data_IF_757272692605
#
_entry.id   IF_757272692605
#
_cell.length_a   1.000
_cell.length_b   1.000
_cell.length_c   1.000
_cell.angle_alpha   90.00
_cell.angle_beta   90.00
_cell.angle_gamma   90.00
#
_symmetry.space_group_name_H-M   'P 1'
#
loop_
_entity.id
_entity.type
_entity.pdbx_description
1 polymer ?
#
# COMPACT_ATOMS: atom_id res chain seq x y z
N UNK A 1 7.67 24.07 85.35
CA UNK A 1 6.59 23.04 86.36
C UNK A 1 6.20 22.36 85.22
N UNK A 2 7.15 20.91 85.98
CA UNK A 2 6.95 19.70 86.78
C UNK A 2 5.48 19.21 86.55
N UNK A 3 5.38 18.31 86.37
CA UNK A 3 6.22 16.42 86.47
C UNK A 3 5.71 15.21 85.38
N UNK A 4 6.46 14.41 84.67
CA UNK A 4 6.76 13.14 84.90
C UNK A 4 5.20 12.66 85.88
N UNK A 5 5.25 11.27 84.96
CA UNK A 5 5.38 10.46 85.84
C UNK A 5 4.67 8.89 85.20
N UNK A 6 4.88 8.26 84.08
CA UNK A 6 5.52 6.85 84.60
C UNK A 6 4.56 5.72 83.79
N UNK A 7 5.04 4.09 83.29
CA UNK A 7 4.11 3.16 82.96
C UNK A 7 3.37 2.38 83.67
N UNK A 8 2.79 1.26 83.76
CA UNK A 8 3.56 0.15 83.46
C UNK A 8 2.47 -0.95 82.21
N UNK A 9 3.43 -1.65 81.79
CA UNK A 9 3.14 -2.97 80.78
C UNK A 9 2.47 -3.35 81.84
N UNK A 10 1.28 -4.44 80.82
CA UNK A 10 0.50 -5.25 80.82
C UNK A 10 0.27 -6.59 79.65
N UNK A 11 0.95 -7.59 79.66
CA UNK A 11 0.82 -8.40 78.38
C UNK A 11 -0.59 -9.28 79.01
N UNK A 12 -1.30 -9.26 77.52
CA UNK A 12 -2.51 -10.27 77.53
C UNK A 12 -2.23 -11.18 76.18
N UNK A 13 -2.63 -12.26 76.00
CA UNK A 13 -2.49 -13.90 75.68
C UNK A 13 -3.42 -13.43 74.50
N UNK A 14 -2.82 -14.05 72.92
CA UNK A 14 -3.95 -14.21 71.99
C UNK A 14 -4.31 -15.79 71.88
N UNK A 15 -5.44 -15.33 71.40
CA UNK A 15 -6.18 -16.76 71.34
C UNK A 15 -6.49 -16.63 69.46
N UNK A 16 -5.90 -17.83 68.77
CA UNK A 16 -5.64 -17.86 67.59
C UNK A 16 -7.16 -18.54 67.08
N UNK A 17 -7.98 -17.81 66.72
CA UNK A 17 -9.05 -18.07 65.90
C UNK A 17 -9.12 -18.65 64.35
N UNK A 18 -8.71 -19.75 64.06
CA UNK A 18 -8.21 -19.87 62.38
C UNK A 18 -9.93 -19.97 62.07
N UNK A 19 -10.21 -19.30 60.62
CA UNK A 19 -11.11 -18.91 59.85
C UNK A 19 -10.47 -19.66 58.43
N UNK A 20 -11.27 -20.70 58.43
CA UNK A 20 -10.78 -21.13 56.55
C UNK A 20 -11.01 -20.33 55.79
N UNK A 21 -11.04 -19.71 55.28
CA UNK A 21 -11.88 -19.04 53.86
C UNK A 21 -11.32 -19.51 52.74
N UNK A 22 -12.25 -20.55 52.20
CA UNK A 22 -12.05 -21.30 51.00
C UNK A 22 -12.41 -19.79 49.80
N UNK A 23 -11.29 -19.65 49.10
CA UNK A 23 -10.59 -19.08 48.42
C UNK A 23 -11.85 -19.57 46.82
N UNK A 24 -12.57 -19.30 46.36
CA UNK A 24 -13.32 -19.50 44.98
C UNK A 24 -12.11 -19.47 43.93
N UNK A 25 -11.33 -19.95 43.14
CA UNK A 25 -10.54 -19.97 42.46
C UNK A 25 -11.63 -19.87 41.08
N UNK A 26 -11.77 -18.76 40.52
CA UNK A 26 -12.79 -18.57 39.41
C UNK A 26 -11.32 -18.50 38.29
N UNK A 27 -11.34 -19.28 37.65
CA UNK A 27 -10.28 -20.38 36.36
C UNK A 27 -10.89 -18.91 35.30
N UNK A 28 -10.45 -17.76 35.35
CA UNK A 28 -10.64 -16.69 34.08
C UNK A 28 -9.61 -17.15 33.14
N UNK A 29 -10.08 -18.02 32.68
CA UNK A 29 -9.19 -18.64 30.89
C UNK A 29 -9.44 -17.01 30.08
N UNK A 30 -8.75 -16.40 30.03
CA UNK A 30 -8.35 -15.28 29.02
C UNK A 30 -7.90 -16.09 27.94
N UNK A 31 -8.55 -16.56 26.60
CA UNK A 31 -7.94 -17.04 25.93
C UNK A 31 -6.75 -15.92 25.29
N UNK A 32 -5.19 -15.62 25.85
CA UNK A 32 -4.20 -15.35 24.99
C UNK A 32 -4.48 -15.25 23.74
N UNK A 33 -5.41 -14.25 23.00
CA UNK A 33 -5.16 -14.39 21.34
C UNK A 33 -3.57 -14.22 20.78
N UNK A 34 -2.94 -15.24 21.01
CA UNK A 34 -1.74 -15.37 20.23
C UNK A 34 -1.39 -14.22 19.24
N UNK A 35 -1.17 -13.58 19.24
CA UNK A 35 -0.92 -13.18 17.72
C UNK A 35 0.36 -13.56 17.17
N UNK A 36 0.42 -14.28 16.24
CA UNK A 36 0.83 -15.06 15.82
C UNK A 36 1.37 -14.05 15.16
N UNK A 37 2.53 -13.15 15.42
CA UNK A 37 3.04 -12.34 13.87
C UNK A 37 3.63 -13.16 12.90
N UNK A 38 3.24 -13.01 11.39
CA UNK A 38 3.53 -13.91 10.30
C UNK A 38 4.86 -13.31 9.56
N UNK A 39 6.08 -13.61 9.99
CA UNK A 39 6.95 -13.20 9.15
C UNK A 39 6.98 -13.64 7.59
N UNK A 40 7.01 -12.20 6.71
CA UNK A 40 7.24 -12.00 5.75
C UNK A 40 8.08 -12.84 5.01
N UNK A 41 7.80 -13.86 3.93
CA UNK A 41 8.45 -14.55 3.03
C UNK A 41 8.81 -14.24 1.85
N UNK A 42 9.81 -14.35 1.33
CA UNK A 42 10.40 -14.18 -0.10
C UNK A 42 9.43 -14.85 -0.78
N UNK A 43 8.75 -15.61 -0.86
CA UNK A 43 7.87 -15.99 -1.89
C UNK A 43 6.21 -15.02 -1.84
N UNK A 44 5.86 -14.08 -0.83
CA UNK A 44 5.22 -13.49 -0.79
C UNK A 44 4.78 -12.32 -1.83
N UNK A 45 3.72 -11.62 -1.28
CA UNK A 45 3.50 -10.37 -2.29
C UNK A 45 2.87 -9.04 -1.37
N UNK A 46 3.54 -8.99 -0.73
CA UNK A 46 2.57 -8.33 1.31
C UNK A 46 1.79 -6.56 0.57
N UNK A 47 2.42 -5.95 -0.60
CA UNK A 47 2.48 -4.75 -1.21
C UNK A 47 2.15 -4.60 -2.68
N UNK A 48 1.80 -3.80 -2.84
CA UNK A 48 1.91 -2.86 -4.58
C UNK A 48 3.51 -3.14 -5.13
N UNK A 49 3.19 -3.79 -6.28
CA UNK A 49 4.72 -3.84 -6.92
C UNK A 49 5.28 -5.15 -6.50
N UNK A 50 4.82 -6.20 -5.30
CA UNK A 50 5.58 -7.16 -4.50
C UNK A 50 6.50 -6.75 -3.52
N UNK A 51 7.22 -8.06 -2.96
CA UNK A 51 8.25 -7.34 -1.75
C UNK A 51 9.39 -6.59 -2.15
N UNK A 52 9.71 -6.76 -3.25
CA UNK A 52 10.91 -5.28 -3.64
C UNK A 52 10.43 -4.11 -4.24
N UNK A 53 9.09 -4.50 -4.50
CA UNK A 53 8.76 -3.21 -4.99
C UNK A 53 8.70 -2.70 -6.51
N UNK A 54 9.23 -3.54 -7.03
CA UNK A 54 9.87 -3.50 -8.80
C UNK A 54 8.87 -4.30 -9.68
N UNK A 55 8.31 -5.06 -9.08
CA UNK A 55 7.55 -6.36 -9.91
C UNK A 55 8.30 -7.32 -10.17
N UNK A 56 8.90 -8.03 -9.89
CA UNK A 56 9.81 -8.83 -9.64
C UNK A 56 9.92 -9.91 -8.84
N UNK A 57 9.05 -11.07 -9.13
CA UNK A 57 8.99 -11.79 -8.47
C UNK A 57 10.62 -12.60 -8.04
N UNK A 58 10.64 -13.59 -7.09
CA UNK A 58 11.84 -14.10 -6.82
C UNK A 58 12.42 -14.76 -8.01
N UNK A 59 13.65 -15.02 -7.96
CA UNK A 59 14.06 -16.30 -9.49
C UNK A 59 13.94 -17.27 -9.95
N UNK A 60 13.81 -18.19 -8.73
CA UNK A 60 13.12 -19.32 -8.57
C UNK A 60 11.77 -19.65 -8.96
N UNK A 61 10.80 -18.81 -8.38
CA UNK A 61 9.41 -18.98 -8.76
C UNK A 61 9.46 -19.17 -10.53
N UNK A 62 8.07 -20.29 -10.43
CA UNK A 62 8.35 -21.45 -11.92
C UNK A 62 7.03 -21.38 -12.28
N UNK A 63 6.30 -20.15 -12.53
CA UNK A 63 4.93 -20.16 -12.78
C UNK A 63 4.15 -21.32 -14.24
N UNK A 64 3.08 -22.26 -13.75
CA UNK A 64 2.83 -22.43 -15.44
C UNK A 64 2.97 -21.52 -16.41
N UNK A 65 3.03 -21.75 -17.98
CA UNK A 65 3.36 -21.08 -19.22
C UNK A 65 1.65 -21.35 -20.00
N UNK A 66 1.04 -22.54 -19.34
CA UNK A 66 0.15 -23.10 -19.60
C UNK A 66 -1.20 -22.97 -18.50
N UNK A 67 -2.38 -23.07 -18.62
CA UNK A 67 -3.58 -22.97 -17.90
C UNK A 67 -4.73 -22.91 -18.87
N UNK A 68 -6.10 -23.63 -18.05
CA UNK A 68 -7.20 -23.77 -18.73
C UNK A 68 -7.90 -24.00 -17.39
N UNK A 69 -9.33 -23.92 -17.40
CA UNK A 69 -10.43 -24.28 -16.64
C UNK A 69 -9.89 -25.30 -15.53
N UNK A 70 -9.35 -26.59 -16.48
CA UNK A 70 -9.03 -27.83 -16.42
C UNK A 70 -7.56 -28.25 -15.80
N UNK A 71 -6.64 -27.12 -15.94
CA UNK A 71 -5.16 -27.19 -16.29
C UNK A 71 -4.59 -26.58 -15.57
N UNK A 72 -3.61 -26.46 -14.85
CA UNK A 72 -2.76 -25.73 -13.86
C UNK A 72 -3.51 -24.56 -13.02
N UNK A 73 -4.69 -24.74 -12.61
CA UNK A 73 -5.77 -24.27 -11.77
C UNK A 73 -6.29 -24.88 -10.32
N UNK A 74 -5.36 -25.01 -9.44
CA UNK A 74 -6.22 -25.38 -7.75
C UNK A 74 -7.25 -25.12 -7.70
N UNK A 75 -7.55 -23.76 -7.85
CA UNK A 75 -9.52 -23.46 -7.20
C UNK A 75 -9.46 -22.03 -8.32
N UNK A 76 -10.76 -22.09 -8.02
CA UNK A 76 -11.72 -20.59 -8.47
C UNK A 76 -12.55 -20.36 -7.63
N UNK A 77 -12.54 -19.27 -6.99
CA UNK A 77 -13.54 -18.30 -6.46
C UNK A 77 -14.03 -17.14 -6.74
N UNK A 78 -15.50 -17.16 -6.55
CA UNK A 78 -16.13 -15.63 -7.07
C UNK A 78 -15.65 -14.73 -5.89
N UNK A 79 -14.83 -13.65 -6.21
CA UNK A 79 -14.84 -12.16 -5.36
C UNK A 79 -16.26 -11.41 -5.80
N UNK A 80 -17.11 -11.10 -4.84
CA UNK A 80 -18.26 -10.15 -5.04
C UNK A 80 -17.79 -9.00 -5.35
N UNK A 81 -18.97 -7.96 -5.69
CA UNK A 81 -18.54 -6.96 -6.21
C UNK A 81 -17.95 -6.33 -7.01
N UNK A 82 -16.67 -5.12 -7.21
CA UNK A 82 -15.95 -4.58 -7.99
C UNK A 82 -15.48 -3.96 -7.41
N UNK A 83 -14.06 -4.22 -7.88
CA UNK A 83 -12.18 -3.66 -7.46
C UNK A 83 -11.91 -3.43 -8.83
N UNK A 84 -10.33 -2.84 -8.61
CA UNK A 84 -9.32 -3.00 -9.45
C UNK A 84 -7.64 -3.20 -8.71
N UNK A 85 -8.05 -3.73 -7.23
CA UNK A 85 -6.53 -3.61 -6.36
C UNK A 85 -6.57 -5.42 -6.77
N UNK A 86 -4.87 -5.32 -6.59
CA UNK A 86 -4.48 -6.24 -7.15
C UNK A 86 -4.20 -6.89 -5.68
N UNK A 87 -4.41 -8.57 -5.80
CA UNK A 87 -4.36 -9.55 -4.39
C UNK A 87 -2.78 -9.19 -3.43
N UNK A 88 -2.96 -8.55 -2.60
CA UNK A 88 -2.00 -9.20 -1.66
C UNK A 88 -1.59 -10.16 -0.96
N UNK A 89 -0.90 -10.93 -0.73
CA UNK A 89 -0.72 -12.37 -0.06
C UNK A 89 0.38 -12.56 0.74
N UNK A 90 0.23 -13.35 2.02
CA UNK A 90 1.36 -13.22 2.91
C UNK A 90 0.99 -14.44 3.70
N UNK A 91 2.17 -15.50 3.60
CA UNK A 91 1.41 -16.69 4.20
C UNK A 91 0.75 -17.25 3.09
N UNK A 92 -0.26 -17.85 3.99
CA UNK A 92 -1.02 -18.30 3.66
C UNK A 92 -2.73 -17.78 3.89
N UNK A 93 -2.85 -16.45 3.21
CA UNK A 93 -3.80 -15.54 2.96
C UNK A 93 -3.59 -14.79 1.98
N UNK A 94 -4.77 -14.37 1.30
CA UNK A 94 -4.94 -13.35 0.14
C UNK A 94 -5.52 -12.43 0.62
N UNK A 95 -5.49 -10.74 0.43
CA UNK A 95 -6.41 -10.02 0.86
C UNK A 95 -6.44 -9.16 -0.52
N UNK A 96 -7.83 -8.87 -0.36
CA UNK A 96 -8.35 -8.13 -1.48
C UNK A 96 -9.16 -6.95 -1.06
N UNK A 97 -8.88 -6.12 -1.64
CA UNK A 97 -10.47 -4.70 -1.62
C UNK A 97 -11.02 -5.01 -2.82
N UNK A 98 -12.72 -4.46 -2.38
CA UNK A 98 -13.72 -4.55 -3.14
C UNK A 98 -14.93 -3.93 -2.77
N UNK A 99 -16.04 -3.25 -4.13
CA UNK A 99 -16.82 -2.52 -3.24
C UNK A 99 -18.29 -2.71 -4.10
N UNK A 100 -19.38 -2.99 -3.41
CA UNK A 100 -20.69 -3.24 -3.72
C UNK A 100 -21.43 -1.93 -3.95
N UNK A 101 -21.64 -1.96 -5.59
CA UNK A 101 -22.47 -0.33 -6.38
C UNK A 101 -23.81 -0.11 -5.77
N UNK A 102 -24.49 -1.68 -4.88
CA UNK A 102 -25.54 -1.52 -5.15
C UNK A 102 -25.84 -1.39 -3.81
N UNK A 103 -24.92 -1.84 -2.63
CA UNK A 103 -25.11 -1.66 -1.21
C UNK A 103 -24.47 -0.87 -1.03
N UNK A 104 -23.67 0.19 -1.63
CA UNK A 104 -22.69 1.31 -1.32
C UNK A 104 -21.60 0.84 -0.06
N UNK A 105 -21.18 -0.46 -0.80
CA UNK A 105 -19.66 -0.86 0.70
C UNK A 105 -18.83 -1.19 0.39
N UNK A 106 -18.11 -0.71 0.73
CA UNK A 106 -16.36 -0.68 0.50
C UNK A 106 -16.00 -1.88 1.61
N UNK A 107 -15.42 -3.22 1.00
CA UNK A 107 -14.77 -4.40 2.17
C UNK A 107 -13.64 -4.40 1.59
N UNK A 108 -13.13 -5.30 3.05
CA UNK A 108 -11.79 -5.95 2.82
C UNK A 108 -12.33 -7.39 2.20
N UNK A 109 -11.68 -8.11 2.07
CA UNK A 109 -11.89 -9.65 1.95
C UNK A 109 -10.35 -10.43 2.46
N UNK A 110 -10.62 -11.57 2.54
CA UNK A 110 -9.61 -12.22 3.40
C UNK A 110 -9.64 -14.06 2.58
N UNK A 111 -8.98 -14.52 1.92
CA UNK A 111 -9.41 -15.88 1.39
C UNK A 111 -8.10 -17.16 1.84
N UNK A 112 -9.06 -18.20 2.24
CA UNK A 112 -7.45 -19.15 2.53
C UNK A 112 -6.49 -19.29 0.75
N UNK A 113 -5.29 -19.23 1.10
CA UNK A 113 -4.51 -19.17 -0.27
C UNK A 113 -4.26 -21.06 -1.23
N UNK A 114 -4.66 -21.62 0.29
CA UNK A 114 -4.48 -23.06 -0.80
C UNK A 114 -5.54 -23.93 -1.25
N UNK A 115 -6.96 -23.23 -0.56
CA UNK A 115 -8.40 -23.76 -0.68
C UNK A 115 -9.39 -22.50 -1.48
N UNK A 116 -8.82 -21.24 -1.77
CA UNK A 116 -9.48 -20.21 -2.38
C UNK A 116 -10.98 -20.00 -1.51
N UNK A 117 -10.93 -21.03 0.27
CA UNK A 117 -12.34 -20.47 0.59
C UNK A 117 -12.29 -18.88 1.37
N UNK A 118 -13.49 -18.29 1.56
CA UNK A 118 -13.18 -16.97 2.18
C UNK A 118 -13.07 -17.21 3.50
N UNK A 119 -12.31 -16.64 4.48
CA UNK A 119 -11.89 -16.68 5.82
C UNK A 119 -13.11 -15.41 6.50
N UNK A 120 -12.67 -14.30 5.77
CA UNK A 120 -13.80 -13.26 6.33
C UNK A 120 -14.00 -12.40 5.48
N UNK A 121 -15.07 -11.20 6.11
CA UNK A 121 -15.44 -10.11 5.02
C UNK A 121 -15.60 -9.09 5.98
N UNK A 122 -14.99 -7.83 5.37
CA UNK A 122 -15.49 -6.62 6.85
C UNK A 122 -16.01 -5.82 5.75
N UNK A 123 -17.23 -4.98 5.65
CA UNK A 123 -17.25 -4.15 4.94
C UNK A 123 -16.78 -2.43 6.07
N UNK A 124 -15.53 -1.73 5.61
CA UNK A 124 -14.78 -1.03 5.83
C UNK A 124 -15.68 0.45 6.13
N UNK A 125 -16.33 0.64 4.68
CA UNK A 125 -17.63 2.09 4.54
C UNK A 125 -18.96 1.28 4.14
N UNK A 126 -20.04 2.29 4.36
CA UNK A 126 -21.27 1.83 3.99
C UNK A 126 -21.40 3.29 3.85
N UNK A 127 -22.08 3.47 2.57
CA UNK A 127 -22.49 4.71 1.46
C UNK A 127 -21.57 5.64 1.67
N UNK A 128 -21.63 6.91 1.06
CA UNK A 128 -21.05 8.00 0.81
C UNK A 128 -19.79 7.62 -0.48
N UNK A 129 -20.60 6.87 -1.54
CA UNK A 129 -19.83 6.81 -2.65
C UNK A 129 -19.94 8.15 -3.80
N UNK A 130 -18.89 8.35 -3.96
CA UNK A 130 -18.43 9.38 -4.72
C UNK A 130 -18.30 9.39 -6.03
N UNK A 131 -20.24 9.53 -7.30
CA UNK A 131 -20.08 8.45 -8.43
C UNK A 131 -19.88 9.74 -9.55
N UNK A 132 -18.83 11.07 -8.86
CA UNK A 132 -18.66 11.85 -10.30
C UNK A 132 -16.98 10.86 -10.96
N UNK A 133 -16.34 10.31 -10.32
CA UNK A 133 -15.49 9.31 -10.89
C UNK A 133 -15.65 9.02 -12.23
N UNK A 134 -15.04 8.60 -13.02
CA UNK A 134 -15.02 7.58 -14.65
C UNK A 134 -15.34 6.56 -13.90
N UNK A 135 -16.02 6.34 -15.15
CA UNK A 135 -16.83 4.88 -15.23
C UNK A 135 -16.13 3.28 -15.53
N UNK A 136 -14.90 3.97 -15.86
CA UNK A 136 -14.11 2.49 -15.75
C UNK A 136 -13.05 2.70 -14.00
N UNK A 137 -13.08 3.60 -13.54
CA UNK A 137 -13.08 3.79 -11.97
C UNK A 137 -13.66 2.54 -11.39
N UNK A 138 -12.87 2.32 -10.06
CA UNK A 138 -13.81 1.64 -8.97
C UNK A 138 -13.47 1.80 -7.43
N UNK A 139 -14.68 2.08 -6.78
CA UNK A 139 -14.53 2.50 -5.54
C UNK A 139 -13.64 1.65 -4.68
N UNK A 140 -13.02 0.47 -5.05
CA UNK A 140 -11.99 -0.30 -4.40
C UNK A 140 -10.62 -0.22 -5.12
N UNK A 141 -10.01 1.00 -5.73
CA UNK A 141 -8.91 0.13 -6.98
C UNK A 141 -7.57 0.24 -6.03
N UNK A 142 -7.37 0.95 -4.99
CA UNK A 142 -6.12 0.96 -4.27
C UNK A 142 -5.87 -0.69 -3.96
N UNK A 143 -4.96 -1.14 -3.95
CA UNK A 143 -4.12 -2.34 -3.62
C UNK A 143 -3.48 -2.38 -2.05
N UNK A 144 -4.33 -3.56 -1.23
CA UNK A 144 -3.67 -3.37 0.28
C UNK A 144 -2.68 -3.69 0.09
N UNK A 145 -2.09 -3.21 1.39
CA UNK A 145 -0.62 -3.39 1.97
C UNK A 145 -1.28 -4.20 3.34
N UNK A 146 0.68 -5.24 3.44
CA UNK A 146 0.24 -6.30 4.51
C UNK A 146 1.64 -6.32 5.29
N UNK A 147 1.78 -5.93 6.40
CA UNK A 147 3.37 -6.27 7.09
C UNK A 147 3.55 -7.59 8.13
N UNK A 148 2.38 -8.78 7.70
CA UNK A 148 2.48 -9.79 8.15
C UNK A 148 1.84 -9.42 9.82
N UNK A 149 1.18 -8.66 10.36
CA UNK A 149 0.78 -8.15 11.58
C UNK A 149 -0.52 -7.57 11.29
N UNK A 150 -0.75 -6.68 10.26
CA UNK A 150 -2.02 -5.79 9.91
C UNK A 150 -2.05 -5.87 8.52
N UNK A 151 -3.56 -5.43 7.87
CA UNK A 151 -3.82 -5.48 6.39
C UNK A 151 -3.81 -3.52 6.30
N UNK A 152 -3.41 -3.06 5.96
CA UNK A 152 -3.78 -1.49 5.54
C UNK A 152 -4.24 -1.40 3.93
N UNK A 153 -5.25 -0.30 4.48
CA UNK A 153 -5.82 0.05 2.81
C UNK A 153 -6.80 1.20 2.66
N UNK A 154 -6.38 1.58 2.15
CA UNK A 154 -6.68 2.92 1.77
C UNK A 154 -8.43 3.25 0.55
N UNK A 155 -9.32 3.99 1.05
CA UNK A 155 -10.42 3.91 0.53
C UNK A 155 -10.92 5.40 0.53
N UNK A 156 -11.43 6.38 -0.65
CA UNK A 156 -12.19 7.46 -0.83
C UNK A 156 -13.76 7.53 -0.44
N UNK A 157 -13.88 7.58 0.93
CA UNK A 157 -15.03 7.87 1.70
C UNK A 157 -15.92 8.95 1.89
N UNK A 158 -17.06 9.35 1.43
CA UNK A 158 -17.80 10.55 1.51
C UNK A 158 -16.98 11.83 1.54
N UNK A 159 -16.27 12.23 0.47
CA UNK A 159 -15.21 13.11 0.11
C UNK A 159 -14.35 13.64 0.72
N UNK A 160 -13.43 12.27 1.83
CA UNK A 160 -11.90 12.34 2.08
C UNK A 160 -11.49 10.99 1.86
N UNK A 161 -9.99 10.68 1.90
CA UNK A 161 -9.09 9.54 1.97
C UNK A 161 -9.26 9.08 3.49
N UNK A 162 -9.75 7.75 3.32
CA UNK A 162 -9.52 7.32 4.86
C UNK A 162 -8.32 5.89 4.29
N UNK A 163 -7.11 6.03 5.62
CA UNK A 163 -6.61 4.83 5.86
C UNK A 163 -6.91 3.76 7.17
N UNK A 164 -6.60 2.91 6.76
CA UNK A 164 -7.52 1.44 7.67
C UNK A 164 -6.87 0.31 7.60
N UNK A 165 -6.49 0.14 9.24
CA UNK A 165 -5.56 -0.76 9.64
C UNK A 165 -6.58 -1.94 10.40
N UNK A 166 -6.68 -3.28 9.65
CA UNK A 166 -7.15 -4.62 10.27
C UNK A 166 -6.21 -5.57 10.78
N UNK A 167 -6.37 -6.43 11.83
CA UNK A 167 -5.66 -7.37 12.00
C UNK A 167 -5.86 -8.70 10.96
N UNK A 168 -5.10 -9.50 11.35
CA UNK A 168 -5.39 -11.04 10.36
C UNK A 168 -6.87 -11.40 10.55
N UNK A 169 -7.48 -11.58 11.19
CA UNK A 169 -8.59 -11.77 11.71
C UNK A 169 -10.14 -10.92 11.25
N UNK A 170 -9.84 -9.63 10.29
CA UNK A 170 -10.68 -8.52 10.22
C UNK A 170 -10.97 -7.77 11.05
N UNK A 171 -10.60 -7.28 12.37
CA UNK A 171 -10.68 -6.45 13.00
C UNK A 171 -10.38 -5.47 12.44
N UNK A 172 -10.76 -4.46 12.89
CA UNK A 172 -10.74 -2.92 12.59
C UNK A 172 -9.67 -2.51 14.13
N UNK A 173 -8.77 -2.44 13.79
CA UNK A 173 -7.59 -1.78 14.95
C UNK A 173 -7.68 -0.10 14.70
N UNK A 174 -7.14 0.78 13.70
CA UNK A 174 -7.52 1.44 13.26
C UNK A 174 -8.18 2.12 12.33
N UNK A 175 -8.70 3.70 12.28
CA UNK A 175 -9.20 4.09 11.07
C UNK A 175 -8.83 5.59 11.20
N UNK A 176 -8.05 6.42 10.43
CA UNK A 176 -7.91 7.99 10.01
C UNK A 176 -8.10 8.14 8.83
N UNK A 177 -8.72 9.53 8.97
CA UNK A 177 -9.35 10.38 8.08
C UNK A 177 -7.89 10.81 7.46
N UNK A 178 -7.11 10.93 6.24
CA UNK A 178 -5.92 11.62 5.83
C UNK A 178 -5.72 12.86 5.57
N UNK A 179 -6.83 12.93 4.59
CA UNK A 179 -7.29 14.54 3.81
C UNK A 179 -9.06 14.45 3.61
N UNK A 180 -9.10 15.85 3.32
CA UNK A 180 -10.40 15.88 2.29
C UNK A 180 -10.52 15.22 0.69
N UNK A 181 -10.76 15.25 -0.08
CA UNK A 181 -10.88 14.87 -1.06
C UNK A 181 -11.85 15.12 -2.25
N UNK A 182 -11.70 16.18 -3.19
CA UNK A 182 -12.52 16.53 -4.42
C UNK A 182 -12.30 15.63 -5.73
N UNK A 183 -12.83 14.70 -6.05
CA UNK A 183 -12.70 13.74 -6.73
C UNK A 183 -12.78 14.31 -8.67
N UNK A 184 -12.09 13.94 -9.16
CA UNK A 184 -11.99 13.81 -10.70
C UNK A 184 -11.87 12.72 -11.23
N UNK A 185 -11.48 11.28 -11.57
CA UNK A 185 -11.17 10.46 -12.41
C UNK A 185 -11.24 9.09 -11.00
N UNK A 186 -11.53 9.61 -9.71
CA UNK A 186 -11.66 8.14 -9.01
C UNK A 186 -10.20 8.37 -7.81
N UNK A 187 -10.09 7.14 -6.81
CA UNK A 187 -8.75 7.33 -6.19
C UNK A 187 -8.59 5.95 -6.84
N UNK A 188 -6.76 5.59 -6.54
CA UNK A 188 -6.39 4.40 -6.67
C UNK A 188 -5.12 4.14 -6.05
N UNK A 189 -4.75 5.27 -5.39
CA UNK A 189 -3.45 5.54 -4.75
C UNK A 189 -2.99 4.45 -3.72
N UNK A 190 -2.55 3.27 -3.56
CA UNK A 190 -2.05 2.19 -2.71
C UNK A 190 -1.09 2.47 -1.72
N UNK A 191 -1.01 1.58 -0.35
CA UNK A 191 -0.52 2.74 0.96
C UNK A 191 1.03 1.70 0.69
N UNK A 192 2.25 2.57 0.79
CA UNK A 192 3.68 1.81 0.99
C UNK A 192 3.81 1.86 2.29
N UNK A 193 4.56 1.13 2.77
CA UNK A 193 5.10 0.19 4.27
C UNK A 193 6.20 1.34 4.48
N UNK A 194 7.27 1.60 5.35
CA UNK A 194 8.08 1.64 5.57
C UNK A 194 8.62 1.93 7.18
N UNK A 195 9.24 1.05 7.45
CA UNK A 195 9.57 0.69 9.01
C UNK A 195 8.44 0.38 9.99
N UNK A 196 8.16 1.72 10.72
CA UNK A 196 7.27 1.69 11.61
C UNK A 196 5.84 3.00 10.67
N UNK A 197 6.00 2.56 9.66
CA UNK A 197 4.97 4.21 8.87
C UNK A 197 4.36 3.51 7.82
N UNK A 198 3.28 4.06 7.67
CA UNK A 198 2.17 3.74 6.41
C UNK A 198 1.93 5.40 5.42
N UNK A 199 2.82 5.33 4.20
CA UNK A 199 2.49 6.00 3.47
C UNK A 199 1.51 6.26 2.56
N UNK A 200 0.79 7.44 2.67
CA UNK A 200 -0.60 7.73 1.47
C UNK A 200 -0.41 8.53 1.24
N UNK A 201 -0.81 9.30 -0.26
CA UNK A 201 -1.08 9.98 -1.24
C UNK A 201 -2.17 10.39 -1.49
N UNK A 202 -2.42 11.24 -1.20
CA UNK A 202 -4.24 11.65 -1.84
C UNK A 202 -4.33 12.86 -2.73
N UNK A 203 -3.60 12.93 -3.75
CA UNK A 203 -3.71 14.10 -4.18
C UNK A 203 -5.01 14.34 -5.31
N UNK A 204 -5.14 15.94 -5.49
CA UNK A 204 -7.25 15.89 -5.88
C UNK A 204 -6.62 17.24 -6.33
N UNK A 205 -7.97 17.50 -6.88
CA UNK A 205 -8.20 18.87 -7.53
C UNK A 205 -8.21 20.28 -6.49
N UNK A 206 -8.02 19.62 -4.76
CA UNK A 206 -8.62 20.94 -4.35
C UNK A 206 -7.34 20.86 -3.09
N UNK A 207 -6.61 20.42 -3.73
CA UNK A 207 -5.38 20.75 -2.95
C UNK A 207 -4.70 18.96 -2.12
N UNK A 208 -4.06 18.69 -3.01
CA UNK A 208 -3.84 17.01 -2.42
C UNK A 208 -3.01 17.18 -1.04
N UNK A 209 -2.24 15.69 -0.85
CA UNK A 209 -1.38 15.46 0.46
C UNK A 209 -0.89 14.26 0.17
N UNK A 210 0.25 14.04 0.42
CA UNK A 210 1.37 13.09 1.06
C UNK A 210 1.44 13.38 2.65
N UNK A 211 1.04 11.96 2.85
CA UNK A 211 1.05 11.30 4.72
C UNK A 211 1.87 10.53 5.00
N UNK A 212 2.50 10.49 5.70
CA UNK A 212 2.87 9.17 7.01
C UNK A 212 1.86 8.96 8.37
N UNK A 213 1.31 7.75 8.52
CA UNK A 213 0.90 7.67 10.07
C UNK A 213 1.48 6.42 10.46
N UNK A 214 1.67 6.45 11.45
CA UNK A 214 2.42 5.52 12.54
C UNK A 214 1.82 4.14 12.13
N UNK A 215 1.97 3.04 12.01
CA UNK A 215 1.24 1.85 11.08
C UNK A 215 0.62 1.25 12.57
N UNK A 216 1.26 1.48 14.08
CA UNK A 216 0.46 0.60 14.92
C UNK A 216 -0.83 1.50 15.80
N UNK A 217 -0.82 2.89 15.31
CA UNK A 217 -1.53 3.82 15.79
C UNK A 217 -2.25 4.24 15.12
N UNK A 218 -2.29 4.67 13.86
CA UNK A 218 -3.02 5.27 12.87
C UNK A 218 -2.56 7.24 12.59
N UNK A 219 -1.70 7.78 14.02
CA UNK A 219 -1.91 8.62 14.10
C UNK A 219 -0.70 9.12 12.84
N UNK A 220 -1.26 10.57 11.89
CA UNK A 220 -0.26 11.40 11.17
C UNK A 220 1.03 11.62 11.96
N UNK A 221 1.59 11.27 11.52
CA UNK A 221 3.58 11.34 11.69
C UNK A 221 3.90 12.68 10.83
N UNK A 222 3.50 12.77 10.13
CA UNK A 222 4.10 13.76 9.26
C UNK A 222 3.09 14.17 7.80
N UNK A 223 2.80 15.04 7.13
CA UNK A 223 1.89 15.47 6.26
C UNK A 223 2.68 16.84 5.74
N UNK A 224 2.43 16.73 3.93
CA UNK A 224 3.15 17.35 2.83
C UNK A 224 2.07 17.76 2.38
N UNK A 225 1.56 19.04 1.93
CA UNK A 225 1.22 19.84 1.06
C UNK A 225 1.72 19.05 -0.60
N UNK A 226 0.41 19.01 -1.69
CA UNK A 226 0.42 18.56 -2.48
C UNK A 226 -0.07 19.26 -3.30
N UNK A 227 0.30 19.68 -4.91
CA UNK A 227 -0.69 20.69 -5.65
C UNK A 227 -2.24 20.25 -5.77
N UNK A 228 -3.00 21.46 -6.51
CA UNK A 228 -4.10 21.68 -6.73
C UNK A 228 -4.47 20.76 -7.88
N UNK A 229 -4.14 19.53 -8.39
CA UNK A 229 -4.04 18.54 -9.34
C UNK A 229 -4.03 17.20 -9.00
N UNK A 230 -5.57 16.87 -9.96
CA UNK A 230 -5.24 15.23 -10.21
C UNK A 230 -4.20 14.47 -10.40
N UNK A 231 -4.19 13.43 -9.40
CA UNK A 231 -3.12 12.40 -9.97
C UNK A 231 -3.70 11.05 -9.28
N UNK A 232 -3.05 10.16 -9.79
CA UNK A 232 -3.32 8.49 -8.94
C UNK A 232 -2.35 7.99 -8.58
N UNK A 233 -0.88 8.24 -8.59
CA UNK A 233 -0.10 7.59 -8.25
C UNK A 233 -0.11 7.04 -6.80
N UNK A 234 0.60 5.83 -6.82
CA UNK A 234 0.88 5.04 -5.23
C UNK A 234 2.07 5.83 -5.11
N UNK A 235 2.52 6.25 -4.02
CA UNK A 235 3.56 6.40 -3.31
C UNK A 235 4.42 5.24 -3.33
N UNK A 236 5.81 5.16 -3.42
CA UNK A 236 6.57 4.00 -3.70
C UNK A 236 7.75 4.45 -2.85
N UNK A 237 8.30 3.77 -1.83
CA UNK A 237 9.63 3.74 -1.15
C UNK A 237 11.04 3.03 -1.52
N UNK A 238 11.71 3.85 -2.41
CA UNK A 238 12.64 2.85 -2.81
C UNK A 238 14.42 3.30 -2.04
N UNK A 239 15.15 2.29 -2.05
CA UNK A 239 16.43 2.83 -2.10
C UNK A 239 17.55 3.55 -3.28
N UNK A 240 17.32 4.89 -3.32
CA UNK A 240 17.94 5.28 -4.62
C UNK A 240 19.34 6.19 -4.41
N UNK A 241 20.02 6.42 -5.26
CA UNK A 241 21.20 7.13 -5.27
C UNK A 241 21.45 6.95 -3.79
N UNK A 242 21.97 6.19 -3.02
CA UNK A 242 22.55 5.48 -1.96
C UNK A 242 21.55 6.26 -0.63
N UNK A 243 20.13 6.54 -0.29
CA UNK A 243 19.35 6.88 0.39
C UNK A 243 17.89 6.17 0.21
N UNK A 244 17.05 6.14 1.36
CA UNK A 244 15.57 5.75 1.12
C UNK A 244 14.94 6.91 1.12
N UNK A 245 13.88 7.05 -0.36
CA UNK A 245 13.08 8.26 -0.73
C UNK A 245 11.88 7.46 -1.16
N UNK A 246 10.66 8.09 -0.13
CA UNK A 246 9.22 8.44 -1.36
C UNK A 246 9.47 9.16 -2.01
N UNK A 247 8.64 8.24 -3.41
CA UNK A 247 8.89 9.19 -4.57
C UNK A 247 7.62 9.21 -4.96
N UNK A 248 7.13 9.83 -6.03
CA UNK A 248 5.93 10.18 -6.89
C UNK A 248 6.24 11.29 -7.61
N UNK A 249 5.20 10.56 -8.91
CA UNK A 249 5.31 11.57 -10.24
C UNK A 249 3.72 12.18 -10.23
N UNK A 250 3.56 12.73 -10.98
CA UNK A 250 2.24 13.64 -11.03
C UNK A 250 2.23 14.79 -10.47
N UNK A 251 1.01 15.52 -11.22
CA UNK A 251 0.78 17.35 -10.36
C UNK A 251 2.27 17.83 -11.04
N UNK A 252 2.57 17.63 -12.33
CA UNK A 252 3.93 18.43 -13.04
C UNK A 252 4.91 17.81 -13.06
N UNK A 253 5.21 17.30 -11.89
CA UNK A 253 6.60 16.98 -11.35
C UNK A 253 7.01 15.34 -10.83
N UNK A 254 8.45 15.10 -10.59
CA UNK A 254 8.66 14.42 -9.29
C UNK A 254 9.44 14.86 -8.42
N UNK A 255 8.58 14.00 -7.51
CA UNK A 255 8.81 14.55 -6.14
C UNK A 255 9.06 13.53 -5.13
N UNK A 256 10.54 14.04 -4.48
CA UNK A 256 11.06 13.27 -3.39
C UNK A 256 11.69 13.69 -2.17
N UNK A 257 10.73 12.30 -0.52
CA UNK A 257 10.65 13.15 0.54
C UNK A 257 11.77 12.19 1.51
N UNK A 258 11.91 12.60 2.32
CA UNK A 258 12.34 11.91 3.31
C UNK A 258 11.43 10.63 4.33
N UNK A 259 11.68 9.72 4.10
CA UNK A 259 10.44 8.59 4.48
C UNK A 259 9.90 9.09 5.99
N UNK A 260 11.30 9.16 6.80
CA UNK A 260 10.74 9.62 8.69
C UNK A 260 10.22 10.64 8.83
N UNK A 261 10.81 11.41 7.88
CA UNK A 261 10.04 13.10 8.54
C UNK A 261 9.23 13.90 7.36
N UNK A 262 9.10 13.43 6.04
CA UNK A 262 8.03 14.24 5.15
C UNK A 262 8.77 15.38 4.59
N UNK A 263 10.14 15.53 4.82
CA UNK A 263 11.16 16.71 4.18
C UNK A 263 11.09 15.93 3.36
N UNK A 264 10.85 17.65 2.00
CA UNK A 264 11.27 17.41 0.59
C UNK A 264 12.69 17.71 -0.05
N UNK A 265 12.89 15.94 -0.39
CA UNK A 265 14.91 15.99 -0.71
C UNK A 265 15.04 17.00 -2.14
N UNK A 266 14.19 16.45 -2.86
CA UNK A 266 14.05 17.11 -4.18
C UNK A 266 12.85 16.88 -4.87
N UNK A 267 12.76 18.09 -5.75
CA UNK A 267 10.79 18.03 -6.38
C UNK A 267 12.01 18.53 -8.30
N UNK A 268 11.34 18.35 -9.48
CA UNK A 268 11.76 18.43 -10.60
C UNK A 268 10.21 18.73 -11.50
N UNK A 269 10.53 19.69 -11.95
CA UNK A 269 9.45 19.56 -13.20
C UNK A 269 9.88 18.23 -14.38
N UNK A 270 8.70 17.20 -15.06
CA UNK A 270 9.80 16.48 -15.76
C UNK A 270 8.44 15.42 -15.50
N UNK A 271 6.99 15.66 -15.32
CA UNK A 271 6.07 14.80 -15.54
C UNK A 271 4.83 15.26 -15.79
N UNK A 272 3.90 15.00 -15.61
CA UNK A 272 2.88 15.18 -16.30
C UNK A 272 1.54 15.07 -15.48
N UNK A 273 0.09 16.53 -15.63
CA UNK A 273 -0.52 16.99 -14.27
C UNK A 273 -0.92 15.29 -14.15
N UNK A 274 -1.44 14.68 -14.57
CA UNK A 274 -2.10 13.02 -14.52
C UNK A 274 -1.20 12.11 -14.95
N UNK A 275 -0.87 11.43 -13.71
CA UNK A 275 0.31 10.09 -14.02
C UNK A 275 -0.53 9.41 -13.32
N UNK A 276 -0.91 7.72 -13.48
CA UNK A 276 -1.45 6.19 -12.79
C UNK A 276 0.01 5.63 -12.83
N UNK A 277 0.88 5.44 -13.59
CA UNK A 277 2.01 4.39 -13.37
C UNK A 277 2.86 5.18 -12.17
N UNK A 278 2.93 4.04 -11.18
CA UNK A 278 4.16 3.87 -10.20
C UNK A 278 5.68 4.24 -10.93
N UNK A 279 6.46 5.15 -10.15
CA UNK A 279 7.79 5.19 -10.41
C UNK A 279 8.63 3.46 -10.15
N UNK A 280 9.32 3.48 -11.42
CA UNK A 280 10.48 2.87 -11.04
C UNK A 280 11.83 2.91 -11.08
N UNK A 281 12.95 2.23 -10.44
CA UNK A 281 14.59 2.49 -10.30
C UNK A 281 14.91 1.71 -10.72
N UNK A 282 16.70 2.41 -11.50
CA UNK A 282 17.66 1.40 -11.95
C UNK A 282 18.86 1.40 -10.99
N UNK A 283 18.34 2.25 -9.58
CA UNK A 283 19.17 2.45 -8.57
C UNK A 283 20.13 3.43 -7.85
N UNK A 284 20.11 4.08 -9.60
CA UNK A 284 20.77 5.62 -9.72
C UNK A 284 19.48 6.21 -10.39
N UNK A 285 19.05 6.01 -11.04
CA UNK A 285 17.52 6.67 -11.68
C UNK A 285 16.30 6.17 -11.21
N UNK A 286 15.68 7.13 -11.15
CA UNK A 286 13.86 7.30 -11.26
C UNK A 286 13.64 7.28 -12.98
N UNK A 287 12.40 6.22 -13.03
CA UNK A 287 11.67 6.40 -14.14
C UNK A 287 10.32 6.61 -13.87
N UNK A 288 9.35 7.70 -14.76
CA UNK A 288 8.20 8.06 -14.85
C UNK A 288 7.93 8.39 -15.89
N UNK A 289 6.34 7.95 -15.96
CA UNK A 289 5.78 7.81 -17.27
C UNK A 289 4.03 8.44 -17.05
N UNK A 290 3.73 9.50 -17.84
CA UNK A 290 2.27 10.23 -17.97
C UNK A 290 1.95 10.16 -19.10
N UNK A 291 0.65 10.29 -18.94
CA UNK A 291 -0.26 10.06 -20.36
C UNK A 291 -1.27 11.28 -21.06
N UNK A 292 -1.29 12.30 -19.84
CA UNK A 292 -2.62 13.50 -19.48
C UNK A 292 -1.44 14.53 -18.98
N UNK A 293 -1.94 15.97 -19.80
CA UNK A 293 -1.85 16.63 -20.85
C UNK A 293 -1.15 15.49 -22.03
N UNK A 294 0.17 15.89 -21.83
CA UNK A 294 1.00 15.17 -23.19
C UNK A 294 1.72 13.51 -23.19
N UNK A 295 1.99 13.20 -23.64
CA UNK A 295 3.32 12.06 -23.76
C UNK A 295 4.17 11.70 -23.23
N UNK A 296 4.98 11.16 -22.46
CA UNK A 296 5.97 11.26 -21.40
C UNK A 296 6.63 10.02 -20.83
N UNK A 297 7.73 10.27 -21.37
CA UNK A 297 8.51 8.86 -20.34
C UNK A 297 9.66 9.52 -20.07
N UNK A 298 10.42 9.46 -18.66
CA UNK A 298 11.71 10.77 -18.29
C UNK A 298 12.28 9.53 -17.31
N UNK A 299 13.19 9.34 -17.54
CA UNK A 299 14.29 9.02 -16.91
C UNK A 299 15.22 10.43 -15.94
N UNK A 300 15.41 10.20 -14.53
CA UNK A 300 15.78 11.83 -13.49
C UNK A 300 17.01 10.76 -13.03
N UNK A 301 17.61 11.36 -12.75
CA UNK A 301 18.94 11.10 -11.63
C UNK A 301 17.90 11.35 -10.09
N UNK A 302 18.17 10.73 -9.38
CA UNK A 302 17.64 10.41 -8.12
C UNK A 302 18.43 10.93 -7.05
N UNK A 303 19.69 11.88 -7.05
CA UNK A 303 20.55 12.09 -6.83
C UNK A 303 19.83 13.59 -5.80
N UNK A 304 19.05 14.35 -6.54
CA UNK A 304 18.93 15.40 -6.45
C UNK A 304 19.25 16.64 -7.45
N UNK A 305 20.43 16.20 -8.11
CA UNK A 305 20.72 17.64 -9.19
C UNK A 305 19.53 17.96 -10.07
N UNK A 306 18.53 17.31 -10.33
CA UNK A 306 17.53 17.67 -11.11
C UNK A 306 18.26 17.47 -12.56
N UNK A 307 19.26 16.37 -13.13
CA UNK A 307 19.34 16.07 -14.27
C UNK A 307 18.53 15.05 -15.07
N UNK A 308 17.93 15.60 -15.84
CA UNK A 308 16.94 14.14 -16.84
C UNK A 308 18.02 13.80 -17.46
N UNK A 309 18.53 12.67 -18.06
CA UNK A 309 19.07 11.53 -18.76
C UNK A 309 18.99 11.47 -20.06
N UNK A 310 17.02 11.59 -19.79
CA UNK A 310 17.06 11.07 -21.20
C UNK A 310 15.27 11.18 -21.06
N UNK A 311 14.35 11.28 -22.18
CA UNK A 311 13.15 11.30 -22.15
C UNK A 311 12.62 11.27 -23.28
N UNK A 312 11.80 10.52 -23.59
CA UNK A 312 10.93 10.58 -24.77
C UNK A 312 9.30 10.90 -25.03
N UNK A 313 8.03 10.70 -26.27
CA UNK A 313 6.97 10.68 -26.50
C UNK A 313 6.26 9.55 -26.26
N UNK A 314 7.03 8.95 -25.54
CA UNK A 314 5.78 7.48 -25.08
C UNK A 314 5.01 7.52 -24.34
N UNK A 315 3.52 7.32 -24.31
CA UNK A 315 2.64 7.18 -23.41
C UNK A 315 2.51 6.14 -23.03
N UNK A 316 2.72 5.57 -21.88
CA UNK A 316 2.01 4.47 -20.74
C UNK A 316 1.27 5.43 -19.97
N UNK A 317 0.63 5.34 -19.85
CA UNK A 317 -0.75 6.32 -18.74
C UNK A 317 -0.50 5.23 -17.67
N UNK A 318 -1.80 4.48 -17.62
CA UNK A 318 -1.78 3.49 -16.63
C UNK A 318 -1.03 2.48 -16.22
N UNK A 319 -0.39 1.64 -16.98
CA UNK A 319 0.80 0.42 -16.31
C UNK A 319 1.83 1.43 -16.21
N UNK A 320 2.52 1.06 -14.74
CA UNK A 320 3.53 0.87 -14.32
C UNK A 320 5.02 0.09 -14.98
N UNK A 321 6.10 0.89 -15.37
CA UNK A 321 7.07 0.22 -16.40
C UNK A 321 7.79 -0.73 -15.20
N UNK A 322 8.72 -1.12 -15.72
CA UNK A 322 9.63 -2.57 -14.91
C UNK A 322 10.88 -2.19 -15.56
N UNK A 323 11.77 -2.29 -14.50
CA UNK A 323 13.53 -2.15 -14.93
C UNK A 323 14.20 -3.69 -14.33
N UNK A 324 14.75 -4.17 -14.98
CA UNK A 324 15.67 -5.24 -14.70
C UNK A 324 17.23 -4.85 -15.26
N UNK A 325 18.04 -5.41 -15.43
CA UNK A 325 19.30 -6.12 -16.01
C UNK A 325 19.73 -4.88 -16.66
N UNK A 326 19.86 -3.42 -16.56
CA UNK A 326 19.99 -2.45 -17.15
C UNK A 326 19.05 -2.19 -18.36
N UNK A 327 17.89 -2.98 -18.11
CA UNK A 327 16.64 -2.35 -19.26
C UNK A 327 15.42 -1.69 -18.63
N UNK A 328 14.63 -1.04 -19.40
CA UNK A 328 13.32 -0.94 -18.95
C UNK A 328 12.49 -0.78 -20.06
N UNK A 329 11.40 -1.73 -19.36
CA UNK A 329 10.36 -2.40 -19.95
C UNK A 329 9.14 -1.87 -19.76
N UNK A 330 8.25 -1.14 -20.47
CA UNK A 330 6.63 -1.01 -20.84
C UNK A 330 5.79 -1.69 -21.66
N UNK A 331 5.32 -1.64 -21.32
CA UNK A 331 3.34 -1.90 -21.94
C UNK A 331 2.64 -0.69 -21.97
N UNK A 332 2.21 -0.08 -23.10
CA UNK A 332 1.31 1.11 -23.16
C UNK A 332 -0.11 0.56 -23.52
N UNK A 333 -0.86 1.59 -22.47
CA UNK A 333 -2.00 1.02 -22.73
C UNK A 333 -2.59 0.60 -24.48
N UNK A 334 -1.93 1.62 -25.18
CA UNK A 334 -2.62 0.64 -26.49
C UNK A 334 -1.88 -0.45 -26.85
N UNK A 335 -1.49 -1.37 -26.02
CA UNK A 335 -0.58 -3.03 -26.53
C UNK A 335 0.31 -2.25 -27.04
N UNK A 336 1.07 -1.84 -26.80
CA UNK A 336 2.91 -1.39 -27.64
C UNK A 336 3.92 -1.72 -26.56
N UNK A 337 4.60 -2.99 -26.29
CA UNK A 337 5.38 -3.41 -26.07
C UNK A 337 6.90 -2.79 -25.88
N UNK A 338 7.69 -2.23 -25.19
CA UNK A 338 8.95 -1.47 -25.69
C UNK A 338 9.96 -2.06 -24.48
N UNK A 339 11.04 -1.82 -24.89
CA UNK A 339 12.45 -1.98 -24.32
C UNK A 339 13.29 -0.77 -24.61
N UNK A 340 14.07 -0.20 -23.56
CA UNK A 340 14.87 0.61 -24.05
C UNK A 340 15.93 0.21 -22.51
N UNK A 341 17.30 0.73 -23.40
CA UNK A 341 18.27 1.07 -22.10
C UNK A 341 17.96 1.65 -21.02
N UNK A 342 18.15 1.51 -20.01
CA UNK A 342 17.78 2.62 -18.88
C UNK A 342 18.65 3.68 -18.74
N UNK A 343 19.84 3.88 -18.90
CA UNK A 343 21.09 4.80 -19.20
C UNK A 343 20.88 6.16 -20.30
N UNK A 344 20.53 5.12 -21.42
CA UNK A 344 20.54 6.23 -22.62
C UNK A 344 18.86 6.33 -22.91
N UNK A 345 18.28 5.54 -22.99
CA UNK A 345 16.85 5.13 -23.45
C UNK A 345 16.83 5.19 -25.08
N UNK A 346 17.90 4.47 -25.29
CA UNK A 346 17.94 3.90 -26.89
C UNK A 346 17.09 2.60 -26.62
N UNK A 347 16.42 2.81 -27.66
CA UNK A 347 14.79 1.31 -28.21
C UNK A 347 15.53 0.64 -28.56
N UNK A 348 16.07 -0.72 -27.86
CA UNK A 348 16.32 -1.82 -28.19
C UNK A 348 15.49 -2.90 -29.35
N UNK A 349 14.36 -2.43 -28.75
CA UNK A 349 13.13 -3.31 -29.14
C UNK A 349 12.18 -2.73 -29.21
N UNK A 350 10.65 -2.95 -30.21
CA UNK A 350 9.26 -2.70 -29.88
C UNK A 350 8.33 -3.78 -30.34
N UNK A 351 7.46 -4.09 -29.82
CA UNK A 351 6.28 -5.45 -30.67
C UNK A 351 4.82 -4.67 -30.06
N UNK A 352 3.96 -4.89 -31.12
CA UNK A 352 2.57 -4.63 -31.32
C UNK A 352 1.87 -6.30 -30.10
N UNK A 353 1.48 -6.17 -28.92
CA UNK A 353 0.72 -7.35 -28.33
C UNK A 353 -0.64 -7.44 -28.56
N UNK A 354 -1.32 -6.06 -29.36
CA UNK A 354 -3.29 -6.10 -29.36
C UNK A 354 -3.56 -5.57 -28.31
N UNK A 355 -4.80 -5.48 -28.41
CA UNK A 355 -5.24 -4.81 -27.36
C UNK A 355 -5.20 -3.84 -26.70
N UNK A 356 -5.85 -3.90 -25.62
CA UNK A 356 -5.53 -2.31 -24.54
C UNK A 356 -5.61 -3.39 -23.00
N UNK A 357 -4.14 -2.26 -22.20
CA UNK A 357 -3.43 -2.99 -21.08
C UNK A 357 -4.10 -1.88 -20.19
N UNK A 358 -4.11 -2.09 -19.04
CA UNK A 358 -4.09 -1.45 -17.82
C UNK A 358 -3.59 -1.78 -16.33
N UNK A 359 -3.26 -2.93 -16.90
CA UNK A 359 -2.12 -4.05 -15.93
C UNK A 359 -0.85 -3.72 -15.52
N UNK A 360 -0.11 -3.70 -15.04
CA UNK A 360 1.03 -3.66 -14.91
C UNK A 360 1.99 -5.10 -15.25
N UNK A 361 3.36 -5.00 -16.20
CA UNK A 361 4.06 -5.95 -16.31
C UNK A 361 4.74 -6.23 -14.59
N UNK A 362 4.70 -7.78 -14.68
CA UNK A 362 5.40 -8.51 -13.48
C UNK A 362 6.61 -9.33 -14.30
N UNK A 363 7.51 -9.67 -13.86
CA UNK A 363 8.42 -10.28 -14.17
C UNK A 363 8.80 -11.47 -13.25
N UNK A 364 9.06 -12.56 -14.15
CA UNK A 364 9.18 -13.91 -12.92
C UNK A 364 10.08 -15.20 -14.58
N UNK A 365 11.08 -15.62 -13.23
CA UNK A 365 12.27 -16.32 -13.86
C UNK A 365 13.06 -15.35 -14.61
N UNK A 366 13.26 -15.46 -15.88
CA UNK A 366 13.97 -14.86 -17.09
C UNK A 366 13.51 -15.07 -18.17
#
# INVERSE_FOLDING_TARGET
MNQVIDRPLTAALVLMAACSLVADVTDSSAAESSNTVVRLSATDWPWWRGPTRDGIAQADQRPPLHWSESENVLWKTKVPGRGHASPTIVGNRIFLATADEQRETQSLLCYDRETGRSLWTLDVHSGGFDRRGHQKSSQASATVACDGERVFANFLHDGAIYSTALDFEGRQVWQTKVSDFTTHQGFGSSPALYQSLVIVSADNKAGGVVAALDRSTGTIVWKQDRPEQPNYTSPIVLTVAGRDQVLLSGCDHISSFDPLSGKRFWEIEGSTTECVGTIVSDGQRVFASGGYPKKLTVAVRADGSGQVDWQNETRTYVPSMLVDAGNLYTVTDAGIAFCWKSDTGEELWKARLGGTFNTSPVLVGD
#
